data_IF_855778949878
#
_entry.id   IF_855778949878
#
_cell.length_a   1.000
_cell.length_b   1.000
_cell.length_c   1.000
_cell.angle_alpha   90.00
_cell.angle_beta   90.00
_cell.angle_gamma   90.00
#
_symmetry.space_group_name_H-M   'P 1'
#
loop_
_entity.id
_entity.type
_entity.pdbx_description
1 polymer ?
#
# COMPACT_ATOMS: atom_id res chain seq x y z
N UNK A 1 -16.60 -1.88 3.31
CA UNK A 1 -15.53 -2.34 4.05
C UNK A 1 -15.34 -3.77 4.02
N UNK A 2 -13.81 -3.86 4.03
CA UNK A 2 -13.09 -5.13 3.58
C UNK A 2 -13.08 -6.28 5.04
N UNK A 3 -13.44 -7.04 4.89
CA UNK A 3 -13.87 -7.90 6.39
C UNK A 3 -12.37 -8.40 6.31
N UNK A 4 -12.43 -9.75 7.45
CA UNK A 4 -11.21 -10.40 7.87
C UNK A 4 -11.01 -11.05 6.66
N UNK A 5 -9.27 -11.19 6.78
CA UNK A 5 -9.20 -11.94 5.96
C UNK A 5 -9.09 -13.37 6.32
N UNK A 6 -9.46 -13.70 5.26
CA UNK A 6 -9.59 -15.98 6.15
C UNK A 6 -8.20 -15.61 6.77
N UNK A 7 -8.15 -17.17 7.87
CA UNK A 7 -6.85 -17.46 8.91
C UNK A 7 -5.99 -17.85 7.46
N UNK A 8 -4.46 -17.74 7.66
CA UNK A 8 -3.79 -18.19 6.79
C UNK A 8 -3.54 -16.99 5.59
N UNK A 9 -4.49 -16.40 4.77
CA UNK A 9 -4.59 -15.68 3.87
C UNK A 9 -3.94 -14.32 4.11
N UNK A 10 -4.02 -14.13 5.08
CA UNK A 10 -3.11 -12.79 6.14
C UNK A 10 -2.10 -12.91 5.64
N UNK A 11 -1.04 -14.11 6.51
CA UNK A 11 0.27 -14.47 6.38
C UNK A 11 0.53 -14.68 5.26
N UNK A 12 -0.06 -15.30 3.76
CA UNK A 12 0.01 -15.00 2.84
C UNK A 12 0.38 -14.18 2.32
N UNK A 13 -0.56 -13.02 2.52
CA UNK A 13 -0.61 -11.88 1.69
C UNK A 13 0.77 -11.23 1.73
N UNK A 14 1.20 -11.21 3.54
CA UNK A 14 2.17 -10.38 4.05
C UNK A 14 3.43 -10.76 3.48
N UNK A 15 3.65 -11.78 2.90
CA UNK A 15 4.55 -12.66 2.76
C UNK A 15 5.21 -12.59 1.47
N UNK A 16 3.80 -12.21 0.54
CA UNK A 16 4.05 -12.18 -0.72
C UNK A 16 4.24 -10.85 -1.08
N UNK A 17 4.00 -9.83 0.30
CA UNK A 17 4.81 -8.23 -0.04
C UNK A 17 5.77 -8.40 0.38
N UNK A 18 5.48 -9.07 1.55
CA UNK A 18 7.32 -8.80 1.75
C UNK A 18 8.21 -9.02 0.74
N UNK A 19 8.02 -10.10 0.33
CA UNK A 19 8.95 -10.59 -1.16
C UNK A 19 8.94 -9.80 -2.51
N UNK A 20 7.72 -9.16 -2.57
CA UNK A 20 7.95 -8.19 -3.63
C UNK A 20 8.68 -6.89 -3.35
N UNK A 21 8.47 -6.44 -1.82
CA UNK A 21 9.20 -5.30 -1.51
C UNK A 21 10.84 -5.38 -1.29
N UNK A 22 10.99 -6.74 -0.97
CA UNK A 22 12.41 -6.86 -0.84
C UNK A 22 12.82 -7.86 -1.63
N UNK A 23 13.26 -6.79 -3.13
CA UNK A 23 13.53 -8.29 -4.44
C UNK A 23 14.99 -8.38 -3.54
N UNK A 24 15.73 -10.13 -3.87
CA UNK A 24 16.87 -10.50 -3.80
C UNK A 24 17.44 -10.25 -1.98
N UNK A 25 16.57 -10.16 -1.31
CA UNK A 25 17.09 -10.01 0.29
C UNK A 25 16.43 -11.35 1.09
N UNK A 26 16.81 -12.53 1.48
CA UNK A 26 16.73 -13.45 2.56
C UNK A 26 15.97 -12.80 3.55
N UNK A 27 14.98 -13.98 4.65
CA UNK A 27 14.22 -13.37 5.74
C UNK A 27 15.03 -13.01 6.79
N UNK A 28 16.59 -13.53 6.89
CA UNK A 28 17.27 -13.18 8.16
C UNK A 28 18.37 -12.09 7.65
N UNK A 29 17.89 -10.82 6.62
CA UNK A 29 18.29 -10.01 6.42
C UNK A 29 17.77 -9.25 6.76
N UNK A 30 16.70 -9.19 6.91
CA UNK A 30 15.43 -8.22 7.22
C UNK A 30 14.45 -8.43 8.31
N UNK A 31 13.96 -7.52 9.16
CA UNK A 31 12.73 -7.64 9.80
C UNK A 31 11.74 -6.72 9.68
N UNK A 32 10.79 -6.94 10.01
CA UNK A 32 9.53 -6.29 9.41
C UNK A 32 8.55 -6.86 10.54
N UNK A 33 7.78 -5.59 11.31
CA UNK A 33 7.07 -5.39 12.11
C UNK A 33 5.75 -5.30 11.80
N UNK A 34 4.70 -5.99 11.58
CA UNK A 34 3.48 -5.83 11.18
C UNK A 34 2.23 -5.36 12.21
N UNK A 35 1.58 -4.23 12.42
CA UNK A 35 0.79 -3.89 12.83
C UNK A 35 -0.92 -4.01 11.96
N UNK A 36 -1.55 -4.54 13.24
CA UNK A 36 -3.00 -4.39 12.78
C UNK A 36 -3.81 -3.58 13.40
N UNK A 37 -4.36 -2.92 12.35
CA UNK A 37 -5.61 -1.79 12.78
C UNK A 37 -6.84 -1.88 12.09
N UNK A 38 -8.10 -2.13 13.37
CA UNK A 38 -9.19 -2.20 13.19
C UNK A 38 -10.11 -0.68 13.20
N UNK A 39 -9.91 0.29 13.81
CA UNK A 39 -10.35 1.31 15.03
C UNK A 39 -11.06 1.66 13.54
N UNK A 40 -11.25 1.62 12.33
CA UNK A 40 -11.67 2.70 11.08
C UNK A 40 -12.56 1.92 10.54
N UNK A 41 -13.16 0.69 11.45
CA UNK A 41 -14.46 -0.32 10.57
C UNK A 41 -13.53 -1.11 9.89
N UNK A 42 -12.43 -0.89 9.12
CA UNK A 42 -11.86 -1.58 8.04
C UNK A 42 -10.67 -2.36 8.29
N UNK A 43 -10.07 -3.42 8.32
CA UNK A 43 -8.44 -3.97 8.31
C UNK A 43 -7.78 -2.87 7.52
N UNK A 44 -6.97 -2.54 8.70
CA UNK A 44 -5.74 -2.45 7.87
C UNK A 44 -4.40 -2.92 8.82
N UNK A 45 -3.70 -2.99 7.74
CA UNK A 45 -1.80 -3.97 7.84
C UNK A 45 -0.57 -2.94 7.58
N UNK A 46 -0.33 -1.91 8.80
CA UNK A 46 1.12 -1.00 8.54
C UNK A 46 1.84 -1.73 9.10
N UNK A 47 2.69 -1.48 8.58
CA UNK A 47 4.53 -2.49 8.47
C UNK A 47 5.47 -1.32 9.22
N UNK A 48 6.34 -1.46 10.08
CA UNK A 48 7.91 -1.12 10.60
C UNK A 48 8.92 -2.00 10.37
N UNK A 49 9.90 -1.62 8.90
CA UNK A 49 10.98 -1.84 8.70
C UNK A 49 12.61 -1.39 9.24
N UNK A 50 13.11 -1.64 10.06
CA UNK A 50 14.28 -1.07 10.19
C UNK A 50 15.42 -0.15 9.05
N UNK A 51 15.96 1.28 8.83
CA UNK A 51 16.64 0.94 7.92
C UNK A 51 18.01 0.51 8.16
N UNK A 52 18.09 -0.72 8.49
CA UNK A 52 19.49 -1.34 9.06
C UNK A 52 19.25 -2.79 7.94
N UNK A 53 20.28 -3.81 7.47
CA UNK A 53 20.31 -4.76 6.68
C UNK A 53 20.73 -5.47 8.32
N UNK A 54 20.57 -6.93 7.85
CA UNK A 54 20.51 -7.87 9.60
C UNK A 54 21.88 -8.20 9.81
N UNK A 55 22.44 -8.46 8.49
CA UNK A 55 23.92 -9.24 8.48
C UNK A 55 25.19 -8.19 8.84
N UNK A 56 24.95 -7.50 7.48
CA UNK A 56 25.88 -6.62 7.10
C UNK A 56 25.99 -5.11 7.91
N UNK A 57 25.03 -4.80 8.56
CA UNK A 57 24.65 -3.71 9.78
C UNK A 57 24.47 -2.46 8.59
N UNK A 58 24.52 -2.42 7.61
CA UNK A 58 24.62 -1.11 6.81
C UNK A 58 23.15 -0.76 6.26
N UNK A 59 22.61 0.68 5.63
CA UNK A 59 21.81 1.19 5.38
C UNK A 59 21.23 0.02 4.92
N UNK A 60 19.79 -0.02 5.19
CA UNK A 60 18.71 -0.74 4.20
C UNK A 60 18.10 0.60 3.77
N UNK A 61 17.41 0.77 2.56
CA UNK A 61 16.86 1.45 2.08
C UNK A 61 15.53 0.69 1.65
N UNK A 62 14.08 -0.16 2.30
CA UNK A 62 13.21 -0.79 2.02
C UNK A 62 12.47 -0.23 0.84
N UNK A 63 12.27 0.70 0.48
CA UNK A 63 11.65 1.59 -0.43
C UNK A 63 11.89 2.41 -1.26
N UNK A 64 11.92 2.76 -2.39
CA UNK A 64 12.43 4.38 -3.35
C UNK A 64 11.41 4.02 -4.39
N UNK A 65 10.65 4.79 -4.21
CA UNK A 65 9.30 5.13 -4.80
C UNK A 65 9.70 4.74 -6.57
N UNK A 66 10.86 5.73 -7.16
CA UNK A 66 10.93 5.58 -8.73
C UNK A 66 11.26 4.02 -9.20
N UNK A 67 11.80 3.69 -8.37
CA UNK A 67 12.00 2.00 -8.48
C UNK A 67 11.03 0.84 -8.26
N UNK A 68 10.24 1.44 -7.02
CA UNK A 68 9.39 0.24 -6.42
C UNK A 68 7.92 0.46 -6.83
N UNK A 69 7.43 1.55 -7.02
CA UNK A 69 6.05 1.96 -7.18
C UNK A 69 5.35 0.90 -7.99
N UNK A 70 6.07 0.82 -9.77
CA UNK A 70 5.42 -0.05 -10.58
C UNK A 70 5.44 -1.74 -10.30
N UNK A 71 6.34 -1.88 -9.59
CA UNK A 71 5.93 -3.50 -9.29
C UNK A 71 5.34 -3.53 -7.97
N UNK A 72 5.27 -2.97 -7.24
CA UNK A 72 4.07 -2.48 -6.23
C UNK A 72 2.70 -2.75 -6.24
N UNK A 73 2.50 -1.68 -7.27
CA UNK A 73 1.46 -1.27 -7.85
C UNK A 73 0.96 -2.80 -9.16
N UNK A 74 1.77 -3.27 -9.69
CA UNK A 74 1.37 -4.31 -10.38
C UNK A 74 0.96 -5.61 -9.30
N UNK A 75 2.23 -5.86 -8.41
CA UNK A 75 1.38 -6.94 -7.44
C UNK A 75 0.37 -6.60 -6.17
N UNK A 76 -0.27 -5.07 -6.27
CA UNK A 76 -1.33 -4.85 -5.78
C UNK A 76 -2.62 -5.05 -6.76
N UNK A 77 -2.22 -5.30 -7.89
CA UNK A 77 -3.76 -5.60 -9.03
C UNK A 77 -3.59 -6.48 -9.18
N UNK A 78 -2.09 -7.45 -8.82
CA UNK A 78 -2.82 -9.22 -8.88
C UNK A 78 -3.49 -9.40 -7.53
N UNK A 79 -2.86 -9.16 -6.77
CA UNK A 79 -3.53 -9.66 -5.44
C UNK A 79 -5.34 -9.32 -5.35
N UNK A 80 -5.35 -8.06 -5.52
CA UNK A 80 -6.90 -7.57 -5.51
C UNK A 80 -7.41 -8.18 -6.55
N UNK A 81 -7.21 -8.55 -7.87
CA UNK A 81 -7.51 -9.31 -8.60
C UNK A 81 -8.00 -11.10 -7.99
N UNK A 82 -7.45 -11.51 -7.58
CA UNK A 82 -6.75 -13.42 -6.83
C UNK A 82 -7.85 -12.88 -5.62
N UNK A 83 -8.08 -12.09 -5.28
CA UNK A 83 -8.54 -12.47 -3.48
C UNK A 83 -10.28 -11.05 -3.41
N UNK A 84 -10.45 -10.85 -4.89
CA UNK A 84 -11.92 -10.11 -4.86
C UNK A 84 -11.65 -8.78 -3.69
N UNK A 85 -10.23 -8.02 -3.58
CA UNK A 85 -10.30 -6.97 -3.04
C UNK A 85 -10.69 -5.53 -3.46
N UNK A 86 -11.19 -4.74 -2.95
CA UNK A 86 -11.94 -3.48 -3.04
C UNK A 86 -10.25 -2.72 -3.38
N UNK A 87 -10.49 -2.41 -5.39
CA UNK A 87 -9.39 -1.60 -6.09
C UNK A 87 -9.98 0.15 -5.93
N UNK A 88 -8.85 0.16 -5.41
CA UNK A 88 -9.00 2.12 -5.55
C UNK A 88 -8.97 2.73 -6.49
N UNK A 89 -8.28 2.27 -7.50
CA UNK A 89 -7.97 2.63 -8.69
C UNK A 89 -8.86 2.19 -10.10
N UNK A 90 -10.06 1.43 -9.65
CA UNK A 90 -11.31 1.60 -10.35
C UNK A 90 -11.55 2.32 -11.24
N UNK A 91 -11.74 2.46 -12.38
CA UNK A 91 -12.27 3.30 -12.90
C UNK A 91 -13.95 4.12 -12.16
N UNK A 92 -14.78 3.19 -11.67
CA UNK A 92 -15.61 3.45 -11.34
C UNK A 92 -15.68 3.92 -9.11
N UNK A 93 -14.16 4.33 -8.99
CA UNK A 93 -13.46 4.97 -8.12
C UNK A 93 -12.49 6.56 -8.45
N UNK A 94 -12.64 6.67 -9.70
CA UNK A 94 -12.14 7.87 -9.78
C UNK A 94 -13.09 9.08 -9.62
N UNK A 95 -12.61 9.90 -9.44
CA UNK A 95 -13.14 11.03 -8.91
C UNK A 95 -13.28 12.30 -10.01
N UNK A 96 -14.44 12.36 -10.31
CA UNK A 96 -14.52 13.97 -11.41
C UNK A 96 -13.54 14.66 -11.67
N UNK A 97 -14.07 15.74 -9.87
CA UNK A 97 -13.07 16.00 -9.50
C UNK A 97 -11.93 15.87 -8.83
N UNK A 98 -10.42 16.13 -9.49
CA UNK A 98 -9.55 16.70 -8.34
C UNK A 98 -9.43 17.80 -7.96
N UNK A 99 -9.53 18.46 -7.02
CA UNK A 99 -9.60 19.56 -6.39
C UNK A 99 -7.72 19.56 -5.68
N UNK A 100 -6.77 20.61 -6.34
CA UNK A 100 -5.47 20.72 -5.65
C UNK A 100 -5.65 21.11 -4.39
N UNK A 101 -5.08 20.64 -2.80
CA UNK A 101 -5.16 21.14 -1.60
C UNK A 101 -4.73 22.92 -1.48
N UNK A 102 -3.95 23.16 -2.61
CA UNK A 102 -3.46 24.06 -2.28
C UNK A 102 -4.39 25.50 -3.66
N UNK A 103 -5.74 24.92 -3.99
CA UNK A 103 -6.20 25.67 -5.05
C UNK A 103 -7.23 26.86 -4.11
N UNK A 104 -7.02 28.09 -4.76
CA UNK A 104 -8.00 29.59 -3.95
C UNK A 104 -9.24 29.08 -3.93
N UNK A 105 -9.92 29.11 -2.75
CA UNK A 105 -11.65 28.95 -2.25
C UNK A 105 -12.37 29.29 -3.55
N UNK A 106 -12.22 30.51 -4.51
CA UNK A 106 -13.20 31.11 -5.30
C UNK A 106 -13.19 30.00 -6.33
N UNK A 107 -12.13 29.07 -7.11
CA UNK A 107 -11.35 28.03 -8.00
C UNK A 107 -11.69 26.75 -7.81
N UNK A 108 -12.42 26.46 -6.21
CA UNK A 108 -12.79 25.49 -5.60
C UNK A 108 -14.17 25.70 -5.84
N UNK A 109 -14.85 26.69 -5.40
CA UNK A 109 -16.39 26.76 -5.60
C UNK A 109 -16.91 26.90 -7.14
N UNK A 110 -16.26 27.10 -8.05
CA UNK A 110 -16.43 27.36 -9.34
C UNK A 110 -15.94 26.08 -10.06
N UNK A 111 -15.20 25.19 -9.39
CA UNK A 111 -14.79 23.35 -10.42
C UNK A 111 -15.99 23.00 -9.55
N UNK A 112 -16.44 23.17 -8.67
CA UNK A 112 -17.82 22.40 -7.60
C UNK A 112 -19.30 22.80 -8.52
N UNK A 113 -19.33 23.71 -8.87
CA UNK A 113 -20.43 24.63 -9.49
C UNK A 113 -20.89 23.91 -10.97
N UNK A 114 -19.70 23.39 -11.34
CA UNK A 114 -19.95 22.97 -12.62
C UNK A 114 -19.90 21.24 -12.99
N UNK A 115 -19.74 20.69 -11.58
CA UNK A 115 -20.26 18.80 -11.52
C UNK A 115 -21.42 18.89 -10.66
#
# INVERSE_FOLDING_TARGET
>A
AEADLPSGQREKLMASFERVLMPGLDKDQYSILWVEHRDKGRLELNFLIPNTELLTGRRLQPYYDRADRPRIDAWQTIVNGRLGLHDPNAPENRRALVTPSALPKAKQEAAEAIT
#
